data_IF_904484097997
#
_entry.id   IF_904484097997
#
_cell.length_a   1.000
_cell.length_b   1.000
_cell.length_c   1.000
_cell.angle_alpha   90.00
_cell.angle_beta   90.00
_cell.angle_gamma   90.00
#
_symmetry.space_group_name_H-M   'P 1'
#
loop_
_entity.id
_entity.type
_entity.pdbx_description
1 polymer ?
#
# COMPACT_ATOMS: atom_id res chain seq x y z
N UNK A 1 0.72 14.02 22.78
CA UNK A 1 1.82 13.06 21.61
C UNK A 1 1.32 11.26 21.68
N UNK A 2 1.03 11.13 20.21
CA UNK A 2 0.71 9.58 20.23
C UNK A 2 1.92 9.13 19.76
N UNK A 3 2.50 8.15 21.00
CA UNK A 3 3.22 7.29 20.64
C UNK A 3 2.77 6.16 19.61
N UNK A 4 3.56 5.37 18.45
CA UNK A 4 3.28 4.75 17.59
C UNK A 4 4.27 3.37 18.13
N UNK A 5 3.25 2.35 18.28
CA UNK A 5 3.62 1.23 18.64
C UNK A 5 4.97 0.98 17.71
N UNK A 6 5.73 0.02 18.26
CA UNK A 6 6.98 -0.70 17.24
C UNK A 6 6.79 -1.57 16.04
N UNK A 7 5.13 -2.00 16.34
CA UNK A 7 5.22 -2.88 14.87
C UNK A 7 4.36 -2.25 13.93
N UNK A 8 3.81 -0.65 14.24
CA UNK A 8 3.62 0.36 13.12
C UNK A 8 4.67 0.87 12.36
N UNK A 9 5.89 0.77 12.92
CA UNK A 9 7.28 1.14 12.00
C UNK A 9 7.19 -0.22 11.59
N UNK A 10 7.32 -1.12 11.70
CA UNK A 10 7.66 -2.24 11.11
C UNK A 10 6.65 -2.75 10.00
N UNK A 11 5.34 -2.21 10.19
CA UNK A 11 4.41 -2.18 9.26
C UNK A 11 4.25 -1.19 8.27
N UNK A 12 4.65 0.20 8.26
CA UNK A 12 4.84 0.92 7.30
C UNK A 12 6.18 0.66 6.40
N UNK A 13 7.40 0.38 6.65
CA UNK A 13 8.73 -0.36 6.32
C UNK A 13 8.21 -1.55 4.97
N UNK A 14 7.48 -2.65 5.64
CA UNK A 14 7.37 -3.35 4.60
C UNK A 14 5.91 -3.11 3.68
N UNK A 15 4.96 -2.21 4.01
CA UNK A 15 4.10 -1.79 3.44
C UNK A 15 4.76 -0.76 2.03
N UNK A 16 5.40 0.29 2.59
CA UNK A 16 6.47 0.75 1.45
C UNK A 16 6.84 0.35 0.73
N UNK A 17 7.55 -0.99 1.74
CA UNK A 17 8.85 -2.17 0.59
C UNK A 17 8.11 -2.58 -0.61
N UNK A 18 6.63 -3.22 -0.59
CA UNK A 18 5.62 -3.97 -1.28
C UNK A 18 5.05 -2.99 -1.91
N UNK A 19 4.72 -1.69 -1.86
CA UNK A 19 4.37 -0.64 -2.63
C UNK A 19 5.44 -0.49 -4.30
N UNK A 20 6.95 -0.36 -3.53
CA UNK A 20 8.11 -0.03 -4.36
C UNK A 20 8.18 -1.46 -5.33
N UNK A 21 8.00 -2.44 -4.78
CA UNK A 21 8.00 -3.79 -5.81
C UNK A 21 6.92 -3.54 -6.74
N UNK A 22 5.88 -3.53 -6.47
CA UNK A 22 4.85 -3.57 -7.25
C UNK A 22 5.12 -2.33 -8.30
N UNK A 23 5.14 -1.17 -7.88
CA UNK A 23 5.58 -0.02 -8.46
C UNK A 23 6.20 0.07 -10.15
N UNK A 24 7.88 -0.73 -9.02
CA UNK A 24 9.06 -1.05 -10.54
C UNK A 24 8.93 -2.10 -11.51
N UNK A 25 8.23 -3.15 -10.96
CA UNK A 25 7.34 -4.41 -12.03
C UNK A 25 6.57 -3.81 -12.92
N UNK A 26 5.21 -2.67 -12.71
CA UNK A 26 4.72 -1.75 -13.70
C UNK A 26 5.66 -1.00 -14.61
N UNK A 27 7.09 -0.56 -14.04
CA UNK A 27 7.50 0.44 -15.15
C UNK A 27 8.21 -0.79 -15.90
N UNK A 28 8.82 -1.92 -15.58
CA UNK A 28 9.43 -2.79 -16.03
C UNK A 28 7.97 -3.82 -17.09
N UNK A 29 7.00 -3.30 -17.46
CA UNK A 29 6.18 -4.27 -17.03
C UNK A 29 6.45 -4.11 -19.01
N UNK A 30 5.80 -4.55 -20.32
CA UNK A 30 5.30 -3.71 -21.77
C UNK A 30 5.10 -2.71 -21.71
N UNK A 31 4.04 -2.26 -20.94
CA UNK A 31 3.13 -0.90 -21.13
C UNK A 31 4.68 0.40 -19.93
N UNK A 32 5.43 -0.32 -19.81
CA UNK A 32 6.48 0.68 -18.93
C UNK A 32 5.47 2.25 -18.12
N UNK A 33 4.93 1.72 -17.39
CA UNK A 33 3.70 2.79 -16.62
C UNK A 33 3.87 2.09 -15.41
N UNK A 34 3.98 3.21 -14.15
CA UNK A 34 3.86 3.01 -12.74
C UNK A 34 2.64 2.87 -12.35
N UNK A 35 2.62 1.85 -11.23
CA UNK A 35 0.77 1.91 -10.92
C UNK A 35 0.80 2.86 -9.81
N UNK A 36 1.53 3.15 -9.32
CA UNK A 36 1.29 4.01 -7.50
C UNK A 36 1.33 5.56 -7.96
N UNK A 37 2.21 5.70 -9.07
CA UNK A 37 2.95 7.29 -9.37
C UNK A 37 1.29 8.70 -10.04
N UNK A 38 0.71 8.22 -9.64
CA UNK A 38 -0.75 8.83 -10.03
C UNK A 38 -0.91 10.35 -10.34
N UNK A 39 0.12 10.72 -10.18
CA UNK A 39 0.55 12.25 -10.61
C UNK A 39 1.00 12.69 -11.90
N UNK A 40 1.68 11.93 -12.34
CA UNK A 40 2.58 11.60 -13.49
C UNK A 40 1.80 11.20 -14.42
N UNK A 41 0.87 9.75 -14.47
CA UNK A 41 -0.54 9.17 -15.04
C UNK A 41 -1.51 9.94 -15.67
N UNK A 42 -1.61 11.07 -14.42
CA UNK A 42 -2.27 12.19 -15.17
C UNK A 42 -1.97 13.14 -16.00
N UNK A 43 -0.66 13.09 -15.87
CA UNK A 43 -0.34 14.13 -16.95
C UNK A 43 0.00 13.17 -17.93
N UNK A 44 0.78 12.57 -18.05
CA UNK A 44 0.84 11.61 -19.17
C UNK A 44 -0.99 11.49 -19.92
N UNK A 45 -1.91 10.46 -19.26
CA UNK A 45 -3.21 11.13 -19.74
C UNK A 45 -4.06 11.93 -20.19
N UNK A 46 -3.46 13.29 -19.57
CA UNK A 46 -3.64 14.91 -20.60
C UNK A 46 -2.91 14.85 -21.33
N UNK A 47 -2.34 14.55 -21.82
CA UNK A 47 -1.15 14.37 -23.01
C UNK A 47 -1.84 13.56 -24.05
N UNK A 48 -2.10 12.16 -23.64
CA UNK A 48 -2.77 11.32 -24.61
C UNK A 48 -3.98 11.74 -24.68
N UNK A 49 -4.63 12.70 -24.20
CA UNK A 49 -6.30 13.58 -24.51
C UNK A 49 -6.01 14.28 -26.07
N UNK A 50 -4.94 14.91 -25.65
CA UNK A 50 -4.38 16.25 -26.53
C UNK A 50 -4.37 15.46 -27.93
N UNK A 51 -3.27 14.27 -27.93
CA UNK A 51 -2.45 13.56 -29.21
C UNK A 51 -3.72 12.28 -29.32
N UNK A 52 -4.80 12.39 -28.69
CA UNK A 52 -6.15 11.71 -29.46
C UNK A 52 -5.43 9.77 -29.03
N UNK A 53 -4.87 10.19 -28.64
CA UNK A 53 -4.54 8.15 -28.43
C UNK A 53 -5.33 7.28 -27.69
N UNK A 54 -6.48 6.55 -27.96
CA UNK A 54 -7.20 6.09 -27.24
C UNK A 54 -6.96 4.85 -26.76
N UNK A 55 -5.65 4.19 -27.09
CA UNK A 55 -5.40 2.94 -26.34
C UNK A 55 -4.21 3.54 -25.28
N UNK A 56 -3.80 4.83 -25.07
CA UNK A 56 -3.20 5.10 -23.97
C UNK A 56 -3.80 5.84 -23.00
N UNK A 57 -4.61 6.55 -23.64
CA UNK A 57 -6.24 6.89 -22.62
C UNK A 57 -6.89 5.99 -21.69
N UNK A 58 -7.10 4.87 -22.74
CA UNK A 58 -7.87 3.79 -21.64
C UNK A 58 -6.55 3.21 -20.99
N UNK A 59 -5.53 2.56 -20.88
CA UNK A 59 -4.69 2.38 -20.90
C UNK A 59 -4.20 3.06 -18.69
N UNK A 60 -4.09 4.30 -19.01
CA UNK A 60 -3.82 5.36 -18.21
C UNK A 60 -4.96 5.69 -17.23
N UNK A 61 -5.87 5.90 -18.11
CA UNK A 61 -7.52 6.26 -17.10
C UNK A 61 -7.94 4.71 -16.17
N UNK A 62 -7.67 3.49 -17.02
CA UNK A 62 -7.94 2.35 -16.34
C UNK A 62 -7.07 1.97 -14.69
N UNK A 63 -5.62 2.96 -15.19
CA UNK A 63 -4.95 2.90 -13.83
C UNK A 63 -5.15 3.53 -12.68
N UNK A 64 -5.51 4.62 -13.17
CA UNK A 64 -6.64 5.90 -12.59
C UNK A 64 -7.56 5.47 -12.05
N UNK A 65 -8.68 4.89 -12.46
CA UNK A 65 -9.70 3.87 -11.88
C UNK A 65 -9.47 2.93 -10.84
N UNK A 66 -8.71 2.10 -11.31
CA UNK A 66 -8.67 0.75 -10.75
C UNK A 66 -7.71 1.11 -9.43
N UNK A 67 -6.96 2.12 -9.18
CA UNK A 67 -6.27 2.51 -8.25
C UNK A 67 -7.00 3.32 -7.15
N UNK A 68 -8.36 4.24 -7.46
CA UNK A 68 -9.14 4.45 -6.76
C UNK A 68 -10.34 3.27 -6.70
N UNK A 69 -10.59 2.67 -6.82
CA UNK A 69 -11.41 1.52 -7.09
C UNK A 69 -10.63 0.84 -5.47
N UNK A 70 -9.70 -0.18 -5.48
CA UNK A 70 -9.15 -0.24 -4.94
C UNK A 70 -9.05 0.73 -3.29
N UNK A 71 -8.69 2.08 -3.27
CA UNK A 71 -9.17 2.93 -2.24
C UNK A 71 -10.15 2.60 -1.85
N UNK A 72 -11.28 2.56 -2.75
CA UNK A 72 -12.55 2.97 -2.34
C UNK A 72 -13.23 1.86 -1.90
N UNK A 73 -12.85 0.31 -2.34
CA UNK A 73 -13.08 -1.05 -1.81
C UNK A 73 -12.59 -0.72 -0.09
N UNK A 74 -11.01 -0.45 -0.01
CA UNK A 74 -10.89 -0.36 1.44
C UNK A 74 -11.30 0.39 2.44
N UNK A 75 -11.84 1.82 1.81
CA UNK A 75 -12.81 2.65 2.74
C UNK A 75 -13.91 1.77 3.24
N UNK A 76 -14.57 1.38 2.21
CA UNK A 76 -15.89 0.15 2.45
C UNK A 76 -15.47 -0.53 3.83
N UNK A 77 -14.24 -1.57 3.57
CA UNK A 77 -14.01 -2.26 4.43
C UNK A 77 -13.45 -1.86 5.70
N UNK A 78 -12.70 -1.15 5.97
CA UNK A 78 -12.69 -0.64 6.77
C UNK A 78 -13.40 0.27 7.73
N UNK A 79 -13.88 0.58 8.77
CA UNK A 79 -15.14 1.09 9.43
C UNK A 79 -14.48 2.12 10.20
N UNK A 80 -13.48 1.44 10.83
CA UNK A 80 -13.14 1.70 12.22
C UNK A 80 -11.73 3.04 12.33
N UNK A 81 -11.67 4.39 13.02
CA UNK A 81 -11.65 4.58 12.80
C UNK A 81 -9.95 5.00 13.84
N UNK A 82 -9.80 4.17 14.17
CA UNK A 82 -9.00 3.60 15.64
C UNK A 82 -7.71 3.08 15.26
N UNK A 83 -6.27 3.15 15.61
CA UNK A 83 -5.19 2.36 15.99
C UNK A 83 -5.54 1.01 16.79
N UNK A 84 -6.48 0.58 16.32
CA UNK A 84 -6.79 -1.40 16.65
C UNK A 84 -6.81 -2.14 15.56
N UNK A 85 -5.89 -3.12 15.32
CA UNK A 85 -5.95 -3.82 14.07
C UNK A 85 -6.97 -5.12 14.73
N UNK A 86 -7.62 -4.86 13.58
CA UNK A 86 -9.00 -5.45 13.10
C UNK A 86 -9.01 -6.42 12.39
N UNK A 87 -9.35 -7.46 12.89
CA UNK A 87 -9.81 -8.43 11.52
C UNK A 87 -10.12 -8.01 9.99
N UNK A 88 -10.62 -6.81 9.82
CA UNK A 88 -10.54 -6.13 8.80
C UNK A 88 -9.32 -5.82 7.86
N UNK A 89 -8.33 -5.20 8.59
CA UNK A 89 -7.15 -4.70 7.83
C UNK A 89 -6.47 -6.48 7.24
N UNK A 90 -6.10 -7.25 8.11
CA UNK A 90 -6.11 -8.56 7.55
C UNK A 90 -6.48 -8.99 6.45
N UNK A 91 -8.48 -8.72 6.51
CA UNK A 91 -9.20 -8.87 5.21
C UNK A 91 -8.46 -7.97 3.69
N UNK A 92 -8.31 -7.01 4.54
CA UNK A 92 -7.43 -6.01 2.55
C UNK A 92 -5.97 -6.81 2.23
N UNK A 93 -5.61 -7.01 3.52
CA UNK A 93 -4.07 -7.83 3.19
C UNK A 93 -4.67 -8.96 2.33
N UNK A 94 -5.18 -9.79 2.58
CA UNK A 94 -5.43 -10.67 2.01
C UNK A 94 -5.79 -10.90 0.45
N UNK A 95 -7.01 -9.81 0.73
CA UNK A 95 -7.76 -9.40 -0.91
C UNK A 95 -6.49 -8.46 -1.52
N UNK A 96 -5.72 -8.12 -1.57
CA UNK A 96 -4.55 -7.35 -1.73
C UNK A 96 -3.31 -8.41 -2.75
N UNK A 97 -3.31 -9.07 -1.75
CA UNK A 97 -2.74 -10.59 -1.93
C UNK A 97 -3.33 -11.47 -2.81
N UNK A 98 -4.36 -11.76 -2.93
CA UNK A 98 -5.50 -12.58 -3.98
C UNK A 98 -5.36 -11.33 -5.22
N UNK A 99 -5.25 -10.06 -5.05
CA UNK A 99 -5.39 -9.06 -6.52
C UNK A 99 -3.68 -9.81 -7.05
N UNK A 100 -2.73 -9.51 -6.33
CA UNK A 100 -1.41 -9.43 -6.67
C UNK A 100 -1.43 -10.69 -8.07
N UNK A 101 -1.82 -11.72 -7.19
CA UNK A 101 -1.63 -13.06 -7.48
C UNK A 101 -2.86 -13.40 -8.66
N UNK A 102 -3.53 -12.97 -9.16
CA UNK A 102 -4.64 -12.37 -10.34
C UNK A 102 -3.93 -11.95 -11.20
N UNK A 103 -2.95 -10.40 -11.08
CA UNK A 103 -2.27 -9.67 -11.69
C UNK A 103 -1.43 -10.19 -12.48
N UNK A 104 -0.57 -10.62 -11.04
CA UNK A 104 1.04 -12.20 -11.74
C UNK A 104 0.48 -12.82 -13.06
N UNK A 105 -1.03 -13.40 -12.88
CA UNK A 105 -1.49 -14.34 -14.09
C UNK A 105 -1.60 -14.15 -15.37
N UNK A 106 -2.55 -12.95 -15.67
CA UNK A 106 -2.81 -11.98 -16.83
C UNK A 106 -1.65 -11.37 -16.83
N UNK A 107 -0.74 -11.01 -16.35
CA UNK A 107 0.67 -10.24 -17.07
C UNK A 107 1.53 -11.40 -17.95
N UNK A 108 1.93 -12.45 -17.29
CA UNK A 108 2.17 -13.92 -17.59
C UNK A 108 1.07 -13.76 -18.90
N UNK A 109 0.35 -13.81 -19.22
CA UNK A 109 -0.36 -13.54 -20.77
C UNK A 109 -0.66 -12.67 -21.27
N UNK A 110 0.52 -11.73 -20.98
CA UNK A 110 0.22 -10.20 -22.07
C UNK A 110 -1.31 -9.34 -21.69
N UNK A 111 -1.79 -9.83 -20.65
CA UNK A 111 -3.05 -9.31 -20.96
C UNK A 111 -3.12 -7.63 -20.31
N UNK A 112 -3.10 -6.49 -20.55
CA UNK A 112 -2.76 -4.88 -19.61
C UNK A 112 -3.88 -5.15 -18.16
N UNK A 113 -5.31 -5.69 -18.74
CA UNK A 113 -5.61 -5.59 -16.99
C UNK A 113 -5.13 -6.39 -16.29
N UNK A 114 -3.70 -7.25 -15.89
CA UNK A 114 -2.85 -7.58 -14.99
C UNK A 114 -2.11 -6.56 -14.77
N UNK A 115 -2.37 -5.25 -14.98
CA UNK A 115 -1.26 -3.91 -14.79
C UNK A 115 -2.55 -3.10 -14.22
N UNK A 116 -3.60 -2.81 -14.24
CA UNK A 116 -4.78 -2.48 -13.27
C UNK A 116 -5.27 -2.98 -11.91
N UNK A 117 -5.28 -4.78 -12.17
CA UNK A 117 -5.35 -5.23 -10.71
C UNK A 117 -4.43 -5.06 -10.02
N UNK A 118 -2.76 -4.66 -10.41
CA UNK A 118 -1.76 -4.40 -9.74
C UNK A 118 -1.80 -2.87 -8.92
N UNK A 119 -2.46 -1.89 -9.89
CA UNK A 119 -2.76 -0.63 -9.72
C UNK A 119 -4.22 -0.39 -8.47
N UNK A 120 -5.18 -1.34 -8.56
CA UNK A 120 -6.15 -1.61 -7.89
C UNK A 120 -5.52 -2.74 -6.41
N UNK A 121 -4.59 -3.05 -6.07
CA UNK A 121 -3.88 -3.74 -5.62
C UNK A 121 -3.28 -2.48 -4.57
N UNK A 122 -2.46 -1.44 -4.91
CA UNK A 122 -1.48 -0.81 -4.13
C UNK A 122 -2.67 0.58 -4.15
N UNK A 123 -3.74 0.95 -4.34
CA UNK A 123 -4.94 1.29 -4.38
C UNK A 123 -5.51 0.93 -2.87
N UNK A 124 -5.63 -0.60 -2.86
CA UNK A 124 -6.60 -0.93 -1.70
C UNK A 124 -5.53 -0.98 -0.27
N UNK A 125 -4.15 -1.31 -0.41
CA UNK A 125 -3.14 -0.94 0.66
C UNK A 125 -2.92 0.53 0.56
N UNK A 126 -2.98 1.40 -0.05
CA UNK A 126 -2.88 2.72 0.60
C UNK A 126 -4.19 3.43 1.12
N UNK A 127 -5.23 3.09 0.91
CA UNK A 127 -6.71 3.49 1.68
C UNK A 127 -5.90 2.58 2.79
N UNK A 128 -5.93 1.60 3.26
CA UNK A 128 -5.74 0.64 4.27
C UNK A 128 -4.63 1.77 5.06
N UNK A 129 -3.92 1.83 4.84
CA UNK A 129 -2.52 2.64 5.26
C UNK A 129 -2.85 3.81 5.74
N UNK A 130 -3.55 4.77 4.72
CA UNK A 130 -3.85 5.97 5.18
C UNK A 130 -5.28 6.37 6.25
N UNK A 131 -6.18 5.18 6.22
CA UNK A 131 -7.38 5.06 7.12
C UNK A 131 -6.86 4.34 8.86
N UNK A 132 -6.13 3.55 8.76
CA UNK A 132 -5.13 3.06 9.77
C UNK A 132 -4.52 4.69 10.93
N UNK A 133 -3.80 5.19 9.65
CA UNK A 133 -2.51 5.81 10.40
C UNK A 133 -3.20 7.31 10.52
N UNK A 134 -4.64 7.47 10.19
CA UNK A 134 -4.60 9.27 10.50
C UNK A 134 -4.49 10.20 9.20
N UNK A 135 -4.27 9.55 7.87
CA UNK A 135 -3.55 10.25 7.03
C UNK A 135 -1.89 10.73 6.64
N UNK A 136 -1.43 10.12 8.13
CA UNK A 136 0.00 10.03 8.81
C UNK A 136 0.92 9.94 7.83
N UNK A 137 0.10 8.24 7.40
CA UNK A 137 1.13 7.05 6.66
C UNK A 137 0.12 6.94 5.51
N UNK A 138 1.16 7.25 4.51
CA UNK A 138 0.61 6.62 3.15
C UNK A 138 2.15 6.43 1.99
N UNK A 139 1.85 5.17 1.98
CA UNK A 139 2.98 4.02 1.79
C UNK A 139 3.44 4.40 0.06
N UNK A 140 2.19 5.55 -0.82
CA UNK A 140 2.95 5.40 -1.92
C UNK A 140 3.12 6.88 -2.32
N UNK A 141 3.05 7.80 -1.33
CA UNK A 141 3.06 9.54 -1.18
C UNK A 141 4.52 9.84 -1.32
N UNK A 142 5.60 9.21 -2.49
CA UNK A 142 7.31 9.82 -2.01
C UNK A 142 7.15 11.04 -1.96
N UNK A 143 6.80 11.90 -3.29
CA UNK A 143 6.86 13.45 -3.04
C UNK A 143 6.11 14.30 -2.23
N UNK A 144 5.21 13.81 -1.13
CA UNK A 144 5.06 14.19 0.13
C UNK A 144 5.96 13.99 0.84
N UNK A 145 6.37 12.74 1.19
CA UNK A 145 7.95 12.59 1.92
C UNK A 145 9.15 13.39 1.96
N UNK A 146 9.21 13.52 0.71
CA UNK A 146 10.44 14.50 0.24
C UNK A 146 10.02 15.72 0.73
N UNK A 147 8.98 16.16 0.37
CA UNK A 147 9.05 17.74 0.38
C UNK A 147 8.90 18.02 2.29
N UNK A 148 8.34 17.01 3.05
CA UNK A 148 7.94 17.21 4.46
C UNK A 148 9.15 16.88 4.91
N UNK A 149 10.12 16.27 3.93
CA UNK A 149 12.08 15.73 5.17
C UNK A 149 12.91 17.38 4.37
N UNK A 150 12.29 17.75 3.41
CA UNK A 150 12.97 19.32 3.12
C UNK A 150 12.56 20.59 4.23
N UNK A 151 11.61 20.41 4.27
CA UNK A 151 10.62 21.31 5.15
C UNK A 151 11.30 20.73 6.61
N UNK A 152 11.48 19.77 6.96
CA UNK A 152 12.16 19.53 8.75
C UNK A 152 13.52 20.24 8.58
N UNK A 153 14.33 19.78 7.66
CA UNK A 153 15.44 20.39 7.40
C UNK A 153 15.92 21.61 7.64
N UNK A 154 15.10 22.55 6.84
CA UNK A 154 15.02 23.68 6.90
C UNK A 154 14.96 24.20 7.82
N UNK A 155 13.91 24.47 8.65
CA UNK A 155 13.55 24.06 10.06
C UNK A 155 14.43 23.56 11.07
N UNK A 156 15.49 22.65 11.09
CA UNK A 156 16.21 22.68 11.80
C UNK A 156 17.34 23.36 11.59
N UNK A 157 17.87 23.95 10.35
CA UNK A 157 18.69 24.51 9.94
C UNK A 157 18.60 26.00 10.56
N UNK A 158 17.73 26.41 10.79
CA UNK A 158 17.21 27.62 11.38
C UNK A 158 17.06 27.41 13.05
N UNK A 159 17.50 26.26 13.49
CA UNK A 159 16.73 26.37 14.92
C UNK A 159 15.56 25.77 15.72
N UNK A 160 14.56 25.65 14.85
CA UNK A 160 13.10 25.05 15.13
C UNK A 160 13.25 24.07 15.29
N UNK A 161 12.55 23.39 16.74
CA UNK A 161 12.72 22.00 17.35
C UNK A 161 11.46 21.52 16.19
N UNK A 162 12.26 20.66 15.40
CA UNK A 162 11.41 19.41 14.52
C UNK A 162 11.52 18.12 15.30
N UNK A 163 10.13 17.71 15.34
CA UNK A 163 9.59 16.46 15.99
C UNK A 163 10.70 15.18 15.02
N UNK A 164 11.44 14.79 15.68
CA UNK A 164 11.86 13.62 15.12
C UNK A 164 11.15 11.88 14.58
N UNK A 165 10.43 12.09 15.17
CA UNK A 165 9.20 10.71 14.77
C UNK A 165 9.16 11.27 13.18
N UNK A 166 8.86 12.42 13.34
CA UNK A 166 8.19 12.76 11.48
C UNK A 166 9.17 12.65 10.31
N UNK A 167 10.59 12.88 11.09
CA UNK A 167 11.84 12.73 9.79
C UNK A 167 11.70 11.39 9.83
N UNK A 168 12.11 10.50 11.12
CA UNK A 168 12.18 9.15 10.97
C UNK A 168 11.00 8.64 10.06
N UNK A 169 9.67 9.03 10.30
CA UNK A 169 8.60 8.53 9.19
C UNK A 169 9.25 8.41 7.95
N UNK A 170 9.17 9.93 7.68
CA UNK A 170 9.77 10.63 5.66
C UNK A 170 11.22 9.37 5.17
N UNK A 171 11.74 9.26 6.37
CA UNK A 171 13.37 7.99 5.48
C UNK A 171 12.82 6.63 5.76
N UNK A 172 11.89 5.97 7.03
CA UNK A 172 11.31 5.18 7.13
C UNK A 172 10.42 4.71 5.48
N UNK A 173 9.64 5.46 5.05
CA UNK A 173 9.14 5.78 3.68
C UNK A 173 9.65 5.61 2.46
N UNK A 174 11.01 6.22 2.62
CA UNK A 174 11.53 6.83 1.14
C UNK A 174 12.22 5.67 1.44
N UNK A 175 13.10 5.29 1.91
CA UNK A 175 14.28 3.97 2.16
C UNK A 175 13.40 2.54 1.55
N UNK A 176 12.20 2.38 2.80
CA UNK A 176 11.47 1.04 2.30
C UNK A 176 10.90 1.22 0.82
N UNK A 177 10.60 1.77 0.45
CA UNK A 177 10.12 2.00 -0.74
C UNK A 177 11.37 1.84 -2.05
N UNK A 178 12.09 3.02 -1.96
CA UNK A 178 13.30 2.51 -2.55
C UNK A 178 14.06 1.11 -2.96
N UNK A 179 14.20 0.37 -1.53
CA UNK A 179 14.53 -0.83 -0.92
C UNK A 179 13.37 -2.04 -1.73
N UNK A 180 11.94 -2.13 -1.84
CA UNK A 180 11.19 -2.66 -2.52
C UNK A 180 11.74 -2.14 -3.92
N UNK A 181 11.74 -1.20 -4.72
CA UNK A 181 11.97 -1.06 -6.07
C UNK A 181 13.37 -2.03 -6.26
N UNK A 182 13.99 -1.36 -5.55
CA UNK A 182 15.79 -2.76 -5.92
C UNK A 182 15.27 -3.71 -5.87
N UNK A 183 14.97 -4.74 -5.20
CA UNK A 183 14.47 -5.75 -5.23
C UNK A 183 13.68 -6.21 -5.71
N UNK A 184 12.29 -5.52 -6.36
CA UNK A 184 11.98 -5.49 -7.68
C UNK A 184 12.31 -5.70 -8.75
N UNK A 185 13.10 -4.65 -9.70
CA UNK A 185 14.24 -4.96 -10.39
C UNK A 185 14.69 -6.06 -10.65
N UNK A 186 15.69 -6.26 -9.27
CA UNK A 186 16.46 -7.50 -9.16
C UNK A 186 15.93 -8.65 -9.77
N UNK A 187 14.60 -8.95 -8.96
CA UNK A 187 13.59 -10.07 -8.85
C UNK A 187 13.16 -10.60 -10.27
N UNK A 188 12.60 -9.09 -11.15
CA UNK A 188 12.32 -9.32 -12.10
C UNK A 188 13.15 -9.56 -13.27
N UNK A 189 14.55 -9.40 -13.57
CA UNK A 189 15.01 -9.87 -14.35
C UNK A 189 15.67 -11.03 -14.49
N UNK A 190 15.23 -11.74 -13.09
CA UNK A 190 15.47 -13.71 -13.36
C UNK A 190 13.68 -14.40 -13.57
N UNK A 191 12.65 -13.26 -12.58
CA UNK A 191 11.07 -14.37 -12.03
C UNK A 191 10.31 -13.62 -13.91
N UNK A 192 10.36 -12.69 -14.28
CA UNK A 192 9.83 -11.61 -14.58
C UNK A 192 8.78 -11.08 -14.19
N UNK A 193 7.44 -11.53 -14.57
CA UNK A 193 5.75 -11.25 -13.73
C UNK A 193 6.06 -11.79 -12.26
N UNK A 194 6.18 -12.96 -12.04
CA UNK A 194 6.23 -13.81 -11.11
C UNK A 194 7.06 -12.79 -9.89
N UNK A 195 7.48 -11.74 -10.13
CA UNK A 195 8.05 -11.65 -8.75
C UNK A 195 7.02 -10.56 -8.16
N UNK A 196 5.61 -10.64 -8.75
CA UNK A 196 4.66 -9.87 -7.76
C UNK A 196 4.30 -10.68 -6.83
N UNK A 197 4.23 -12.40 -6.90
CA UNK A 197 4.31 -12.89 -6.63
C UNK A 197 4.85 -13.13 -4.65
N UNK A 198 6.35 -12.48 -4.72
CA UNK A 198 7.03 -11.70 -3.19
C UNK A 198 6.12 -11.12 -2.82
N UNK A 199 5.84 -9.61 -3.36
CA UNK A 199 4.41 -8.95 -2.18
C UNK A 199 3.07 -9.46 -2.01
N UNK A 200 3.01 -10.58 -2.70
CA UNK A 200 1.38 -10.93 -2.60
C UNK A 200 1.63 -11.78 -1.53
N UNK A 201 2.63 -12.56 -1.30
CA UNK A 201 3.17 -14.11 -0.64
C UNK A 201 3.44 -12.41 1.03
N UNK A 202 4.07 -11.59 1.08
CA UNK A 202 4.37 -10.80 1.95
C UNK A 202 2.64 -10.13 2.32
N UNK A 203 2.63 -9.54 2.28
CA UNK A 203 0.84 -9.15 2.27
C UNK A 203 0.04 -10.30 2.62
N UNK A 204 0.07 -11.52 1.48
CA UNK A 204 -0.89 -12.50 2.21
C UNK A 204 -0.12 -13.13 3.58
N UNK A 205 0.49 -13.67 3.86
CA UNK A 205 1.22 -13.74 5.42
C UNK A 205 1.03 -13.13 6.43
N UNK A 206 1.38 -11.44 6.35
CA UNK A 206 0.77 -10.41 6.96
C UNK A 206 -0.78 -10.51 7.70
N UNK A 207 -1.61 -10.90 6.45
CA UNK A 207 -2.75 -10.43 6.66
C UNK A 207 -3.40 -11.75 7.45
N UNK A 208 -3.05 -12.68 7.29
CA UNK A 208 -3.18 -14.28 7.70
C UNK A 208 -2.69 -14.43 9.26
N UNK A 209 -1.71 -13.47 9.52
CA UNK A 209 -0.99 -13.34 11.05
C UNK A 209 -1.98 -12.57 11.69
N UNK A 210 -2.59 -11.51 10.94
CA UNK A 210 -3.87 -10.87 11.77
C UNK A 210 -5.12 -11.31 11.98
N UNK A 211 -5.40 -12.04 11.12
CA UNK A 211 -6.79 -12.93 11.43
C UNK A 211 -6.33 -14.08 12.36
N UNK A 212 -5.44 -14.69 12.26
CA UNK A 212 -5.28 -15.94 13.12
C UNK A 212 -4.78 -15.31 14.72
N UNK A 213 -4.21 -14.16 15.06
CA UNK A 213 -3.70 -13.60 16.34
C UNK A 213 -5.74 -13.32 16.51
N UNK A 214 -6.50 -12.46 16.42
CA UNK A 214 -7.25 -12.00 16.55
C UNK A 214 -8.28 -13.06 17.27
N UNK A 215 -7.93 -14.07 16.10
CA UNK A 215 -9.28 -15.52 16.72
C UNK A 215 -8.73 -16.08 17.53
N UNK A 216 -7.36 -16.08 18.38
CA UNK A 216 -6.79 -16.45 19.89
C UNK A 216 -7.55 -15.49 20.79
N UNK A 217 -7.37 -14.00 20.22
CA UNK A 217 -7.99 -13.26 21.51
C UNK A 217 -8.90 -13.31 21.57
N UNK A 218 -10.59 -13.30 20.84
CA UNK A 218 -11.57 -13.83 20.81
C UNK A 218 -11.90 -15.00 21.40
N UNK A 219 -11.33 -16.22 21.40
CA UNK A 219 -11.24 -17.75 22.71
C UNK A 219 -10.99 -16.82 23.99
N UNK A 220 -10.04 -16.48 24.15
CA UNK A 220 -9.27 -16.00 25.65
C UNK A 220 -10.85 -15.07 26.35
N UNK A 221 -11.54 -14.72 25.96
CA UNK A 221 -12.37 -13.55 26.58
C UNK A 221 -13.30 -14.58 27.19
N UNK A 222 -13.12 -14.61 28.89
CA UNK A 222 -14.13 -15.33 29.62
C UNK A 222 -15.34 -14.76 29.69
N UNK A 223 -16.19 -15.83 29.54
CA UNK A 223 -17.63 -16.18 29.48
C UNK A 223 -17.97 -14.86 30.88
N UNK A 224 -18.98 -14.20 30.14
CA UNK A 224 -19.55 -13.19 31.37
C UNK A 224 -20.41 -14.06 32.50
N UNK A 225 -19.66 -14.74 34.08
CA UNK A 225 -20.50 -14.97 34.72
C UNK A 225 -21.92 -14.29 34.75
N UNK A 226 -22.75 -15.67 34.44
CA UNK A 226 -24.21 -15.18 34.88
C UNK A 226 -24.28 -15.26 36.10
N UNK A 227 -24.42 -14.07 36.76
CA UNK A 227 -24.70 -13.71 38.10
C UNK A 227 -26.51 -14.35 38.31
N UNK A 228 -26.35 -15.43 38.81
CA UNK A 228 -27.90 -15.84 39.14
C UNK A 228 -28.84 -14.75 39.83
N UNK A 229 -30.01 -14.82 38.83
CA UNK A 229 -30.91 -14.01 39.98
C UNK A 229 -31.34 -15.16 40.91
N UNK A 230 -30.85 -14.15 42.43
CA UNK A 230 -31.63 -15.32 43.66
C UNK A 230 -32.57 -14.48 44.13
N UNK A 231 -33.83 -15.15 44.15
CA UNK A 231 -34.85 -14.49 44.66
C UNK A 231 -34.86 -13.88 45.82
#
# INVERSE_FOLDING_TARGET
>A
MIRLPRWIWVGTWLLAFVAGMVNVVGFLSISQQAVTHLTGTTSLLAIAVIERDAHLITLLGAILLAFFLGSLISGLIIRDKVLRLGRRYGAVLMLESLTLVVATMLLQRHHMAGLWLAAAACGLQNGMATTYSKAVVRTTHLSGMFTDLGIFLGQAMRGVAVEPRRLILCLTVISAFFCGGLAGALSFRQLGYDTLLIPALLTGLTGMGYLLLRWQSVKKRPQPKQHGQAH
#
